data_IF_481581282193
#
_entry.id   IF_481581282193
#
_cell.length_a   1.000
_cell.length_b   1.000
_cell.length_c   1.000
_cell.angle_alpha   90.00
_cell.angle_beta   90.00
_cell.angle_gamma   90.00
#
_symmetry.space_group_name_H-M   'P 1'
#
loop_
_entity.id
_entity.type
_entity.pdbx_description
1 polymer ?
#
# COMPACT_ATOMS: atom_id res chain seq x y z
N UNK A 1 2.75 -18.16 -8.10
CA UNK A 1 1.68 -17.65 -7.55
C UNK A 1 1.04 -18.18 -6.40
N UNK A 2 1.08 -17.17 -5.39
CA UNK A 2 0.56 -18.48 -3.85
C UNK A 2 -1.55 -18.05 -4.24
N UNK A 3 -1.58 -19.45 -3.49
CA UNK A 3 -3.42 -19.73 -3.39
C UNK A 3 -3.89 -20.01 -2.54
N UNK A 4 -4.55 -19.84 -1.55
CA UNK A 4 -5.17 -20.50 -0.09
C UNK A 4 -6.70 -20.34 -0.71
N UNK A 5 -6.92 -21.77 -0.30
CA UNK A 5 -8.42 -21.80 0.34
C UNK A 5 -9.07 -21.31 1.46
N UNK A 6 -10.60 -21.46 1.25
CA UNK A 6 -11.66 -20.79 2.35
C UNK A 6 -11.53 -21.76 3.72
N UNK A 7 -11.15 -22.86 3.13
CA UNK A 7 -11.30 -24.16 4.35
C UNK A 7 -9.87 -23.90 5.31
N UNK A 8 -9.22 -23.44 4.33
CA UNK A 8 -7.49 -23.41 5.16
C UNK A 8 -7.54 -22.20 6.42
N UNK A 9 -8.53 -21.21 5.50
CA UNK A 9 -8.42 -19.78 6.74
C UNK A 9 -9.26 -20.53 7.67
N UNK A 10 -10.49 -20.92 7.81
CA UNK A 10 -11.25 -21.69 8.56
C UNK A 10 -10.98 -22.48 9.60
N UNK A 11 -10.19 -23.41 9.51
CA UNK A 11 -9.65 -24.32 10.02
C UNK A 11 -8.58 -23.94 11.12
N UNK A 12 -7.38 -22.43 10.16
CA UNK A 12 -6.57 -22.09 11.16
C UNK A 12 -7.41 -20.82 12.07
N UNK A 13 -8.34 -20.34 12.04
CA UNK A 13 -9.05 -19.68 12.82
C UNK A 13 -9.74 -19.88 13.54
N UNK A 14 -9.36 -21.71 14.47
CA UNK A 14 -9.89 -22.33 15.78
C UNK A 14 -8.63 -21.97 16.63
N UNK A 15 -7.40 -21.39 16.30
CA UNK A 15 -7.01 -20.47 17.08
C UNK A 15 -6.23 -19.53 16.41
N UNK A 16 -6.89 -18.18 16.91
CA UNK A 16 -6.64 -16.96 15.91
C UNK A 16 -5.61 -16.39 16.25
N UNK A 17 -4.73 -16.42 17.94
CA UNK A 17 -4.10 -16.09 18.12
C UNK A 17 -2.62 -16.37 17.68
N UNK A 18 -2.25 -17.63 17.61
CA UNK A 18 -1.39 -18.40 16.91
C UNK A 18 -1.54 -18.66 14.84
N UNK A 19 -2.81 -17.99 15.26
CA UNK A 19 -3.02 -18.00 13.18
C UNK A 19 -2.17 -16.91 13.25
N UNK A 20 -2.65 -15.63 13.62
CA UNK A 20 -2.18 -14.46 13.55
C UNK A 20 -0.62 -14.27 13.32
N UNK A 21 0.26 -14.66 14.62
CA UNK A 21 1.14 -14.43 14.43
C UNK A 21 2.19 -15.27 14.31
N UNK A 22 2.08 -15.95 13.25
CA UNK A 22 2.28 -17.20 12.15
C UNK A 22 2.34 -16.34 11.03
N UNK A 23 0.97 -15.64 10.63
CA UNK A 23 0.98 -14.84 9.84
C UNK A 23 2.08 -13.66 9.43
N UNK A 24 2.35 -13.04 10.67
CA UNK A 24 2.92 -11.21 10.85
C UNK A 24 4.43 -12.09 10.77
N UNK A 25 4.49 -13.49 11.48
CA UNK A 25 5.94 -13.77 11.57
C UNK A 25 6.38 -13.83 9.84
N UNK A 26 5.35 -14.60 8.65
CA UNK A 26 5.90 -14.88 7.68
C UNK A 26 6.17 -13.29 6.70
N UNK A 27 5.48 -12.31 7.17
CA UNK A 27 5.25 -10.94 6.90
C UNK A 27 7.13 -10.72 7.39
N UNK A 28 6.85 -10.45 8.52
CA UNK A 28 8.79 -9.74 9.16
C UNK A 28 9.71 -10.70 8.23
N UNK A 29 9.84 -12.08 8.01
CA UNK A 29 10.69 -12.87 7.64
C UNK A 29 11.18 -12.42 6.04
N UNK A 30 9.68 -11.68 5.32
CA UNK A 30 9.73 -11.01 3.95
C UNK A 30 10.40 -9.41 3.88
N UNK A 31 10.07 -9.02 5.14
CA UNK A 31 10.71 -7.43 5.36
C UNK A 31 12.30 -7.88 5.53
N UNK A 32 12.71 -8.83 6.48
CA UNK A 32 13.49 -8.71 7.22
C UNK A 32 14.87 -9.37 5.80
N UNK A 33 14.41 -10.23 4.86
CA UNK A 33 15.17 -10.67 3.58
C UNK A 33 15.48 -9.38 2.52
N UNK A 34 14.12 -8.68 2.71
CA UNK A 34 14.74 -7.09 1.63
C UNK A 34 15.47 -6.15 2.69
N UNK A 35 15.80 -5.85 3.69
CA UNK A 35 16.47 -5.25 3.91
C UNK A 35 17.87 -5.79 4.16
N UNK A 36 18.32 -7.11 4.35
CA UNK A 36 19.44 -7.72 3.97
C UNK A 36 19.81 -7.56 2.48
N UNK A 37 18.52 -7.65 1.41
CA UNK A 37 19.13 -7.46 -0.25
C UNK A 37 19.34 -5.43 -0.34
N UNK A 38 19.04 -4.82 0.63
CA UNK A 38 19.20 -3.18 0.48
C UNK A 38 20.01 -3.37 0.85
N UNK A 39 20.68 -3.60 2.02
CA UNK A 39 22.53 -3.65 2.58
C UNK A 39 23.26 -3.96 1.59
N UNK A 40 23.22 -5.25 1.32
CA UNK A 40 24.36 -5.79 0.28
C UNK A 40 24.40 -4.49 -0.61
N UNK A 41 24.08 -4.27 -1.74
CA UNK A 41 23.79 -3.21 -2.45
C UNK A 41 24.22 -1.62 -2.07
N UNK A 42 24.32 -0.89 -0.55
CA UNK A 42 24.20 0.26 -0.57
C UNK A 42 24.29 1.04 -0.99
N UNK A 43 23.25 1.56 -1.86
CA UNK A 43 22.47 2.37 -2.44
C UNK A 43 21.45 3.40 -1.58
N UNK A 44 21.68 4.99 -2.25
CA UNK A 44 20.95 5.56 -1.17
C UNK A 44 19.80 5.73 -1.73
N UNK A 45 19.04 5.17 -2.50
CA UNK A 45 17.63 5.08 -2.60
C UNK A 45 16.68 4.01 -2.67
N UNK A 46 15.76 3.68 -1.88
CA UNK A 46 15.01 2.32 -2.40
C UNK A 46 13.33 3.13 -2.59
N UNK A 47 13.14 2.86 -3.91
CA UNK A 47 12.06 3.19 -5.07
C UNK A 47 11.04 2.30 -4.79
N UNK A 48 10.08 2.40 -3.61
CA UNK A 48 8.96 1.56 -3.50
C UNK A 48 7.43 1.65 -3.98
N UNK A 49 7.27 0.68 -4.82
CA UNK A 49 5.81 1.04 -5.89
C UNK A 49 4.73 0.07 -5.31
N UNK A 50 3.93 0.45 -5.24
CA UNK A 50 2.91 -0.69 -5.48
C UNK A 50 1.41 0.05 -5.75
N UNK A 51 0.29 -0.55 -6.03
CA UNK A 51 -0.99 -0.11 -6.25
C UNK A 51 -1.88 0.36 -4.78
N UNK A 52 -2.70 1.05 -5.32
CA UNK A 52 -3.21 1.59 -4.07
C UNK A 52 -4.20 0.53 -3.06
N UNK A 53 -3.95 0.83 -1.73
CA UNK A 53 -4.12 -0.50 -1.25
C UNK A 53 -3.38 -1.44 -0.84
N UNK A 54 -2.40 -1.66 -1.41
CA UNK A 54 -1.30 -2.43 -1.29
C UNK A 54 -0.42 -2.32 -0.37
N UNK A 55 -0.18 -1.53 1.01
CA UNK A 55 0.08 -1.26 1.98
C UNK A 55 1.66 -0.94 1.97
N UNK A 56 2.05 -0.06 1.41
CA UNK A 56 3.49 0.71 0.47
C UNK A 56 3.98 1.61 1.87
N UNK A 57 2.93 1.80 2.54
CA UNK A 57 3.47 2.77 3.43
C UNK A 57 3.41 2.29 4.81
N UNK A 58 3.09 1.50 5.44
CA UNK A 58 3.95 0.94 6.29
C UNK A 58 4.71 -0.03 5.90
N UNK A 59 4.68 -1.17 4.82
CA UNK A 59 6.09 -1.38 4.52
C UNK A 59 7.17 -0.64 4.40
N UNK A 60 7.38 0.91 3.79
CA UNK A 60 7.98 1.98 4.04
C UNK A 60 8.88 1.92 5.29
N UNK A 61 7.97 1.77 6.83
CA UNK A 61 7.57 2.17 8.04
C UNK A 61 8.56 0.93 8.49
N UNK A 62 8.20 -0.37 7.90
CA UNK A 62 8.40 -1.27 8.43
C UNK A 62 10.45 -1.58 7.88
N UNK A 63 9.94 -1.15 6.89
CA UNK A 63 11.79 -1.45 6.76
C UNK A 63 12.80 -0.20 6.91
N UNK A 64 12.14 1.05 7.57
CA UNK A 64 13.04 1.99 8.08
C UNK A 64 13.13 1.47 9.67
N UNK A 65 12.19 0.60 10.41
CA UNK A 65 12.37 0.05 11.91
C UNK A 65 13.36 -1.12 11.43
N UNK A 66 13.81 -1.64 10.97
CA UNK A 66 15.04 -2.81 10.29
C UNK A 66 15.86 -2.12 10.60
N UNK A 67 15.77 -1.19 9.61
CA UNK A 67 17.52 -0.44 8.88
C UNK A 67 17.97 0.57 10.34
N UNK A 68 16.81 0.89 11.22
CA UNK A 68 17.40 1.69 11.58
C UNK A 68 17.91 1.17 13.34
N UNK A 69 17.26 0.04 13.45
CA UNK A 69 17.57 -1.53 14.50
C UNK A 69 19.15 -1.80 14.14
N UNK A 70 19.61 -1.68 12.80
CA UNK A 70 20.94 -2.09 12.47
C UNK A 70 21.72 -0.47 12.16
N UNK A 71 21.27 -0.05 12.69
CA UNK A 71 22.19 1.37 12.81
C UNK A 71 22.28 2.42 11.73
N UNK A 72 21.18 2.18 10.75
CA UNK A 72 21.15 3.03 9.39
C UNK A 72 20.15 4.48 9.23
N UNK A 73 21.10 5.19 8.87
CA UNK A 73 20.05 6.57 9.14
C UNK A 73 18.93 6.04 7.88
N UNK A 74 17.84 6.36 8.46
CA UNK A 74 16.73 6.31 7.44
C UNK A 74 15.50 7.39 7.37
N UNK A 75 15.45 8.10 6.14
CA UNK A 75 14.34 8.97 5.58
C UNK A 75 12.87 8.41 4.97
N UNK A 76 12.12 8.70 5.00
CA UNK A 76 10.93 8.23 4.44
C UNK A 76 10.20 8.95 3.98
N UNK A 77 10.35 9.50 2.57
CA UNK A 77 9.94 10.35 1.54
C UNK A 77 8.28 9.75 1.11
N UNK A 78 7.07 10.57 1.12
CA UNK A 78 5.80 10.16 0.27
C UNK A 78 5.86 11.15 -1.02
N UNK A 79 5.96 10.29 -2.33
CA UNK A 79 5.58 10.79 -3.72
C UNK A 79 4.42 11.60 -3.40
N UNK A 80 3.39 11.20 -2.93
CA UNK A 80 2.25 11.83 -2.90
C UNK A 80 2.67 13.49 -2.44
N UNK A 81 2.83 13.77 -1.44
CA UNK A 81 3.34 14.54 -1.17
C UNK A 81 4.14 16.13 -2.11
N UNK A 82 4.18 15.82 -3.39
CA UNK A 82 5.13 15.98 -4.39
C UNK A 82 4.19 16.03 -5.54
N UNK A 83 2.65 16.07 -5.43
CA UNK A 83 1.29 15.90 -6.31
C UNK A 83 1.53 17.47 -6.63
N UNK A 84 1.21 17.98 -7.53
CA UNK A 84 1.51 19.38 -8.55
C UNK A 84 -0.73 19.80 -7.97
N UNK A 85 -0.80 21.35 -7.47
CA UNK A 85 -1.82 21.96 -7.38
C UNK A 85 -3.11 21.52 -8.85
N UNK A 86 -3.77 21.67 -8.36
CA UNK A 86 -4.77 20.69 -9.40
C UNK A 86 -4.69 22.52 -10.86
N UNK A 87 -4.47 23.48 -10.65
CA UNK A 87 -4.55 24.38 -11.80
C UNK A 87 -3.37 24.33 -12.00
N UNK A 88 -2.48 23.58 -11.70
CA UNK A 88 -0.98 23.44 -12.48
C UNK A 88 -0.74 21.99 -13.16
N UNK A 89 -1.80 21.41 -13.11
CA UNK A 89 -1.86 20.20 -13.90
C UNK A 89 -1.97 20.54 -15.13
N UNK A 90 -1.00 19.35 -15.81
CA UNK A 90 -0.67 19.64 -17.20
C UNK A 90 -1.88 18.91 -17.69
N UNK A 91 -2.37 19.02 -19.38
CA UNK A 91 -3.55 17.87 -19.66
C UNK A 91 -3.04 16.72 -19.70
N UNK A 92 -1.98 15.93 -19.80
CA UNK A 92 -1.57 14.47 -19.49
C UNK A 92 -2.04 13.65 -18.34
N UNK A 93 -2.22 15.25 -17.43
CA UNK A 93 -2.70 14.59 -15.86
C UNK A 93 -4.15 14.83 -15.60
N UNK A 94 -4.80 14.22 -16.38
CA UNK A 94 -6.46 14.36 -16.79
C UNK A 94 -6.85 13.15 -15.56
N UNK A 95 -6.02 12.41 -15.79
CA UNK A 95 -6.33 11.02 -14.07
C UNK A 95 -5.18 11.27 -13.10
N UNK A 96 -5.95 11.56 -11.97
CA UNK A 96 -5.51 11.29 -10.57
C UNK A 96 -4.63 10.04 -10.21
N UNK A 97 -4.42 9.03 -11.51
CA UNK A 97 -3.76 7.71 -11.30
C UNK A 97 -2.41 8.40 -12.65
N UNK A 98 -1.85 9.54 -12.84
CA UNK A 98 -1.02 9.85 -13.90
C UNK A 98 -0.37 10.12 -13.53
N UNK A 99 1.22 9.62 -13.53
CA UNK A 99 2.51 10.27 -13.39
C UNK A 99 2.86 12.41 -13.59
N UNK A 100 1.91 12.63 -14.70
CA UNK A 100 2.37 13.59 -14.45
C UNK A 100 1.84 14.52 -13.32
N UNK A 101 0.87 13.73 -12.76
CA UNK A 101 0.23 15.09 -11.42
C UNK A 101 1.39 14.90 -10.33
N UNK A 102 2.61 14.44 -10.92
CA UNK A 102 3.91 14.60 -9.59
C UNK A 102 4.56 15.65 -9.99
N UNK A 103 5.36 16.35 -9.55
CA UNK A 103 6.46 17.37 -9.24
C UNK A 103 7.84 16.38 -9.73
N UNK A 104 7.95 16.14 -10.19
CA UNK A 104 9.16 14.97 -10.71
C UNK A 104 10.58 15.43 -10.68
N UNK A 105 10.40 16.89 -10.60
CA UNK A 105 12.40 17.15 -10.91
C UNK A 105 12.14 18.04 -9.68
N UNK A 106 11.25 18.42 -8.71
CA UNK A 106 11.40 18.78 -7.57
C UNK A 106 11.37 17.10 -6.44
N UNK A 107 10.61 16.10 -6.72
CA UNK A 107 10.78 15.08 -6.41
C UNK A 107 12.68 14.50 -6.25
N UNK A 108 12.80 14.34 -7.63
CA UNK A 108 14.06 13.77 -7.57
C UNK A 108 15.00 14.72 -7.42
N UNK A 109 15.25 16.44 -7.32
CA UNK A 109 15.86 16.91 -6.77
C UNK A 109 16.28 16.97 -5.34
N UNK A 110 14.78 16.93 -4.64
CA UNK A 110 14.99 16.65 -3.09
C UNK A 110 15.77 15.14 -2.68
N UNK A 111 15.53 14.19 -3.16
CA UNK A 111 15.90 12.96 -3.14
C UNK A 111 17.67 13.13 -3.48
N UNK A 112 18.02 13.91 -3.90
CA UNK A 112 19.25 13.85 -4.11
C UNK A 112 20.08 14.40 -3.30
N UNK A 113 19.39 15.70 -2.60
CA UNK A 113 20.15 16.62 -1.65
C UNK A 113 19.96 16.27 -0.31
N UNK A 114 18.55 15.32 0.27
CA UNK A 114 18.65 14.63 0.76
C UNK A 114 19.66 13.35 1.11
N UNK A 115 20.56 12.98 -0.05
CA UNK A 115 21.58 12.03 -0.03
C UNK A 115 22.90 12.70 0.37
N UNK A 116 22.90 13.81 -0.09
CA UNK A 116 24.10 14.44 0.20
C UNK A 116 24.31 14.65 1.41
N UNK A 117 23.22 14.74 2.22
CA UNK A 117 23.15 15.59 3.90
C UNK A 117 22.43 16.55 3.82
N UNK A 118 22.05 17.39 3.23
CA UNK A 118 21.53 18.90 3.08
C UNK A 118 20.24 18.26 4.26
N UNK A 119 19.75 19.95 4.42
CA UNK A 119 18.07 19.81 5.65
C UNK A 119 17.24 20.70 4.06
N UNK A 120 16.40 20.08 3.95
CA UNK A 120 15.09 20.34 2.75
C UNK A 120 14.07 20.60 3.18
N UNK A 121 13.23 21.48 2.31
CA UNK A 121 11.78 21.89 2.82
C UNK A 121 11.73 21.11 1.82
N UNK A 122 10.16 19.52 2.73
CA UNK A 122 9.69 18.85 1.59
C UNK A 122 8.00 19.52 1.72
N UNK A 123 7.26 19.66 0.58
CA UNK A 123 5.83 19.51 0.61
C UNK A 123 5.18 18.85 1.52
N UNK A 124 4.07 19.16 1.19
CA UNK A 124 2.88 18.35 1.89
C UNK A 124 1.75 18.60 0.81
N UNK A 125 0.60 17.49 0.16
CA UNK A 125 -0.20 18.10 -0.51
C UNK A 125 -1.68 17.12 0.24
N UNK A 126 -2.63 18.39 0.13
CA UNK A 126 -3.82 18.06 0.99
C UNK A 126 -4.50 17.71 -0.17
N UNK A 127 -4.79 16.25 -0.13
CA UNK A 127 -6.19 15.86 -0.88
C UNK A 127 -7.35 16.46 -0.83
N UNK A 128 -7.97 16.99 -0.05
CA UNK A 128 -9.07 17.63 0.59
C UNK A 128 -9.39 19.23 -0.59
N UNK A 129 -8.22 19.88 -0.49
CA UNK A 129 -8.31 20.99 -1.17
C UNK A 129 -7.56 20.89 -2.50
N UNK A 130 -6.47 19.74 -3.01
CA UNK A 130 -6.16 19.79 -4.06
C UNK A 130 -5.05 20.85 -4.16
N UNK A 131 -4.60 21.39 -3.36
CA UNK A 131 -3.21 22.14 -3.12
C UNK A 131 -2.01 21.83 -2.06
N UNK A 132 -1.03 22.29 -2.20
CA UNK A 132 -0.03 22.37 -1.35
C UNK A 132 -0.33 22.57 0.11
N UNK A 133 -0.21 22.28 0.62
CA UNK A 133 -0.63 22.93 2.27
C UNK A 133 -0.15 23.03 2.85
N UNK A 134 1.37 23.35 2.45
CA UNK A 134 3.09 23.54 3.01
C UNK A 134 3.82 23.10 2.83
N UNK A 135 4.81 23.39 4.02
CA UNK A 135 6.19 22.82 4.01
C UNK A 135 6.67 22.56 5.42
N UNK A 136 7.96 21.31 5.54
CA UNK A 136 8.03 20.94 6.83
C UNK A 136 9.67 20.80 6.20
N UNK A 137 10.83 20.81 7.22
CA UNK A 137 12.18 20.75 7.38
C UNK A 137 12.73 19.55 7.46
N UNK A 138 13.16 18.70 6.33
CA UNK A 138 13.98 17.14 6.74
C UNK A 138 15.40 17.14 6.28
N UNK A 139 16.05 16.65 7.70
CA UNK A 139 17.45 16.33 7.62
C UNK A 139 17.86 15.57 6.86
N UNK A 140 18.62 15.44 5.84
CA UNK A 140 19.13 14.35 4.99
C UNK A 140 20.48 13.83 5.33
N UNK A 141 20.72 12.07 5.39
CA UNK A 141 21.89 12.24 5.59
C UNK A 141 22.80 11.60 4.87
N UNK A 142 23.99 11.92 4.65
CA UNK A 142 24.99 11.69 3.50
C UNK A 142 25.55 10.19 3.28
N UNK A 143 25.44 9.28 4.51
CA UNK A 143 25.29 7.75 4.82
C UNK A 143 24.36 7.21 4.74
N UNK A 144 23.46 7.42 4.79
CA UNK A 144 21.97 7.16 5.11
C UNK A 144 21.04 6.62 3.98
N UNK A 145 20.12 6.03 4.07
CA UNK A 145 19.20 5.46 3.09
C UNK A 145 17.55 6.31 2.92
N UNK A 146 17.36 6.59 1.89
CA UNK A 146 16.11 7.41 1.28
C UNK A 146 14.87 6.58 0.73
N UNK A 147 14.08 6.13 1.65
CA UNK A 147 12.93 5.33 1.51
C UNK A 147 11.77 6.06 0.44
N UNK A 148 11.86 6.09 -0.79
CA UNK A 148 10.80 7.00 -1.23
C UNK A 148 9.50 5.65 -1.71
N UNK A 149 8.38 6.03 -1.32
CA UNK A 149 7.40 5.25 -1.39
C UNK A 149 6.46 5.91 -2.58
N UNK A 150 5.70 5.77 -3.11
CA UNK A 150 4.40 5.91 -4.07
C UNK A 150 4.04 4.91 -5.30
N UNK A 151 3.48 5.46 -6.05
CA UNK A 151 2.72 4.48 -6.69
C UNK A 151 3.27 4.99 -8.10
N UNK A 152 4.27 5.85 -8.55
CA UNK A 152 4.81 6.42 -9.75
C UNK A 152 6.09 6.06 -9.27
N UNK A 153 6.75 5.35 -8.20
CA UNK A 153 8.75 5.41 -8.10
C UNK A 153 9.55 4.40 -8.86
N UNK A 154 8.46 3.09 -9.55
CA UNK A 154 9.16 2.82 -10.27
C UNK A 154 8.70 3.30 -12.17
N UNK A 155 8.36 3.82 -12.21
CA UNK A 155 7.85 4.60 -13.55
C UNK A 155 9.09 5.30 -14.41
N UNK A 156 9.32 5.29 -15.38
CA UNK A 156 10.88 5.64 -16.19
C UNK A 156 10.67 6.97 -16.12
N UNK A 157 9.82 7.76 -15.65
CA UNK A 157 9.88 9.09 -15.76
C UNK A 157 10.65 9.72 -14.53
N UNK A 158 10.52 8.79 -13.37
CA UNK A 158 11.04 8.82 -12.31
C UNK A 158 12.14 8.12 -11.72
N UNK A 159 12.22 6.94 -12.00
CA UNK A 159 13.12 5.73 -11.88
C UNK A 159 13.97 5.89 -12.67
N UNK A 160 14.49 6.56 -13.98
CA UNK A 160 15.85 6.50 -14.82
C UNK A 160 16.00 7.66 -14.42
N UNK A 161 15.92 8.64 -13.95
CA UNK A 161 16.47 9.93 -13.17
C UNK A 161 17.51 9.05 -12.03
N UNK A 162 17.28 8.01 -11.06
CA UNK A 162 17.90 7.45 -10.09
C UNK A 162 18.31 6.37 -9.85
N UNK A 163 17.94 5.48 -11.24
CA UNK A 163 18.06 3.77 -11.51
C UNK A 163 19.78 3.63 -10.99
N UNK A 164 20.94 3.82 -11.24
CA UNK A 164 22.08 4.39 -10.91
C UNK A 164 22.14 3.75 -9.31
N UNK A 165 21.42 4.86 -8.64
CA UNK A 165 21.30 5.05 -7.29
C UNK A 165 20.57 4.31 -6.82
N UNK A 166 19.09 3.89 -7.01
CA UNK A 166 18.57 3.21 -6.71
C UNK A 166 18.04 1.75 -6.54
N UNK A 167 17.50 1.24 -5.57
CA UNK A 167 16.82 -0.26 -5.55
C UNK A 167 15.29 -0.03 -5.66
N UNK A 168 14.40 -1.01 -6.78
CA UNK A 168 13.13 -1.51 -6.87
C UNK A 168 12.33 -2.11 -6.06
N UNK A 169 11.77 -1.69 -5.38
CA UNK A 169 10.74 -2.52 -4.55
C UNK A 169 9.98 -2.42 -5.02
N UNK A 170 8.74 -3.39 -5.26
CA UNK A 170 7.10 -3.71 -5.46
C UNK A 170 6.42 -4.24 -4.45
N UNK A 171 5.62 -3.48 -4.11
CA UNK A 171 4.44 -4.11 -2.78
C UNK A 171 3.21 -4.07 -3.32
N UNK A 172 2.55 -5.72 -3.40
CA UNK A 172 1.05 -5.61 -3.50
C UNK A 172 0.62 -7.38 -2.75
N UNK A 173 -0.68 -6.88 -2.19
CA UNK A 173 -1.19 -8.78 -2.20
C UNK A 173 -1.05 -9.18 -3.49
N UNK A 174 -0.35 -10.58 -3.49
CA UNK A 174 0.02 -11.38 -4.66
C UNK A 174 -0.47 -13.05 -4.42
N UNK A 175 -1.56 -13.17 -3.22
CA UNK A 175 -2.26 -13.97 -2.82
C UNK A 175 -3.78 -13.90 -3.46
N UNK A 176 -3.98 -15.37 -4.22
CA UNK A 176 -5.46 -15.59 -4.52
C UNK A 176 -6.20 -16.15 -3.49
N UNK A 177 -7.53 -16.57 -3.29
CA UNK A 177 -8.62 -16.84 -2.50
C UNK A 177 -9.21 -17.76 -3.10
N UNK A 178 -9.73 -19.05 -3.36
CA UNK A 178 -10.29 -20.24 -3.76
C UNK A 178 -11.45 -19.96 -2.93
N UNK A 179 -12.61 -19.78 -3.26
CA UNK A 179 -14.16 -19.73 -2.57
C UNK A 179 -14.57 -21.69 -2.64
N UNK A 180 -15.34 -22.15 -1.76
CA UNK A 180 -16.09 -23.42 -1.37
C UNK A 180 -16.56 -23.80 -3.13
N UNK A 181 -17.26 -22.73 -3.99
CA UNK A 181 -17.70 -22.90 -5.24
C UNK A 181 -16.15 -22.88 -6.50
N UNK A 182 -15.11 -22.74 -6.04
CA UNK A 182 -14.24 -23.03 -7.27
C UNK A 182 -13.66 -21.95 -7.47
N UNK A 183 -14.42 -20.72 -7.29
CA UNK A 183 -14.59 -18.90 -7.33
C UNK A 183 -12.57 -18.27 -6.96
N UNK A 184 -12.04 -17.41 -7.81
CA UNK A 184 -10.96 -17.11 -7.64
C UNK A 184 -11.26 -15.82 -7.57
N UNK A 185 -10.99 -15.35 -6.02
CA UNK A 185 -10.99 -13.70 -5.31
C UNK A 185 -9.44 -13.30 -5.56
N UNK A 186 -9.23 -12.58 -6.27
CA UNK A 186 -8.00 -11.93 -6.70
C UNK A 186 -7.65 -11.09 -5.92
N UNK A 187 -6.57 -10.13 -6.04
CA UNK A 187 -5.65 -9.93 -5.11
C UNK A 187 -5.98 -7.71 -4.91
N UNK A 188 -6.76 -8.23 -6.57
CA UNK A 188 -7.12 -6.75 -6.78
C UNK A 188 -8.78 -6.37 -5.72
N UNK A 189 -9.31 -7.62 -5.87
CA UNK A 189 -10.42 -7.21 -5.10
C UNK A 189 -10.31 -7.26 -3.19
N UNK A 190 -9.56 -7.78 -2.88
CA UNK A 190 -8.64 -7.78 -1.85
C UNK A 190 -8.56 -5.83 -1.30
N UNK A 191 -7.55 -5.49 -2.44
CA UNK A 191 -7.45 -3.84 -1.83
C UNK A 191 -8.45 -2.94 -2.37
N UNK A 192 -9.89 -3.75 -3.23
CA UNK A 192 -11.44 -2.75 -3.16
C UNK A 192 -11.59 -3.10 -1.72
N UNK A 193 -11.26 -3.98 -0.63
CA UNK A 193 -12.40 -4.27 0.45
C UNK A 193 -11.19 -3.41 1.83
N UNK A 194 -9.84 -3.19 1.08
CA UNK A 194 -8.85 -2.54 2.16
C UNK A 194 -9.29 -1.33 1.77
N UNK A 195 -9.55 -0.73 1.00
CA UNK A 195 -9.98 0.62 0.26
C UNK A 195 -10.97 1.31 1.24
N UNK A 196 -12.28 -0.08 1.18
CA UNK A 196 -13.70 0.43 1.46
C UNK A 196 -13.63 1.25 3.30
N UNK A 197 -12.75 0.07 3.81
CA UNK A 197 -12.41 0.29 5.32
C UNK A 197 -11.74 1.29 5.43
N UNK A 198 -10.43 1.58 5.02
CA UNK A 198 -9.52 2.89 5.42
C UNK A 198 -10.44 4.21 4.86
N UNK A 199 -10.96 4.11 3.58
CA UNK A 199 -11.27 5.60 3.00
C UNK A 199 -13.58 5.71 3.58
N UNK A 200 -13.89 4.75 4.37
CA UNK A 200 -15.11 5.07 5.12
C UNK A 200 -14.31 5.74 6.35
N UNK A 201 -13.39 5.02 7.24
CA UNK A 201 -12.86 5.48 8.72
C UNK A 201 -12.47 6.59 8.49
N UNK A 202 -11.70 6.42 7.82
CA UNK A 202 -10.42 7.90 7.52
C UNK A 202 -10.70 8.78 6.67
N UNK A 203 -11.39 8.98 5.72
CA UNK A 203 -11.68 9.86 4.54
C UNK A 203 -13.14 10.33 4.61
N UNK A 204 -14.21 9.58 5.34
CA UNK A 204 -15.31 9.90 5.13
C UNK A 204 -16.04 9.95 4.30
N UNK A 205 -15.92 8.77 2.93
CA UNK A 205 -16.54 8.17 1.55
C UNK A 205 -17.14 7.07 1.85
N UNK A 206 -18.62 6.99 1.51
CA UNK A 206 -19.12 5.52 1.39
C UNK A 206 -18.52 4.47 0.86
N UNK A 207 -19.26 3.31 0.97
CA UNK A 207 -18.45 2.02 0.61
C UNK A 207 -18.78 2.23 -1.16
N UNK A 208 -19.81 2.29 -1.20
CA UNK A 208 -20.07 2.45 -2.54
C UNK A 208 -19.94 3.46 -3.74
N UNK A 209 -18.87 4.65 -3.15
CA UNK A 209 -18.42 5.72 -3.49
C UNK A 209 -17.14 4.85 -4.01
N UNK A 210 -16.17 4.61 -2.85
CA UNK A 210 -15.11 3.47 -3.43
C UNK A 210 -14.63 2.65 -4.14
N UNK A 211 -15.64 1.69 -4.46
CA UNK A 211 -15.89 0.95 -5.12
C UNK A 211 -16.15 1.23 -6.91
N UNK A 212 -16.93 2.50 -6.80
CA UNK A 212 -17.71 3.13 -7.98
C UNK A 212 -15.92 3.79 -8.45
N UNK A 213 -15.18 4.11 -7.31
CA UNK A 213 -13.56 4.55 -8.49
C UNK A 213 -12.70 3.54 -8.34
N UNK A 214 -13.10 2.37 -7.60
CA UNK A 214 -12.36 0.98 -8.15
C UNK A 214 -11.89 1.05 -9.82
N UNK A 215 -12.89 1.37 -10.56
CA UNK A 215 -12.38 1.03 -11.98
C UNK A 215 -11.58 1.86 -12.76
N UNK A 216 -11.83 3.41 -12.35
CA UNK A 216 -10.67 4.21 -12.42
C UNK A 216 -8.98 3.26 -11.88
N UNK A 217 -8.93 3.30 -10.53
CA UNK A 217 -7.78 3.43 -10.20
C UNK A 217 -7.52 1.67 -10.94
N UNK A 218 -8.17 0.63 -10.73
CA UNK A 218 -7.76 -0.18 -11.91
C UNK A 218 -7.00 -0.31 -13.29
N UNK A 219 -7.55 0.89 -13.99
CA UNK A 219 -6.82 1.33 -15.26
C UNK A 219 -6.26 2.16 -15.37
N UNK A 220 -5.33 2.59 -14.26
CA UNK A 220 -4.50 3.87 -14.08
C UNK A 220 -3.31 2.26 -13.54
N UNK A 221 -3.70 1.92 -12.68
CA UNK A 221 -2.57 0.35 -12.04
C UNK A 221 -2.44 -0.36 -13.30
N UNK A 222 -2.80 -0.76 -14.26
CA UNK A 222 -3.04 -1.30 -15.75
C UNK A 222 -1.96 -0.47 -16.67
N UNK A 223 -2.27 0.89 -16.67
CA UNK A 223 -2.06 1.83 -17.73
C UNK A 223 0.04 2.27 -16.91
N UNK A 224 0.02 2.26 -15.92
CA UNK A 224 0.93 3.35 -15.35
C UNK A 224 1.85 2.35 -13.99
N UNK A 225 1.37 1.26 -13.28
CA UNK A 225 1.94 1.07 -12.37
C UNK A 225 2.74 -0.72 -12.68
N UNK A 226 1.66 -1.44 -13.58
CA UNK A 226 2.48 -2.74 -13.35
C UNK A 226 3.25 -3.27 -14.67
N UNK A 227 2.98 -2.63 -15.92
CA UNK A 227 3.79 -2.07 -16.87
C UNK A 227 5.75 -1.73 -16.15
N UNK A 228 5.76 -1.26 -14.81
CA UNK A 228 6.94 -0.75 -14.56
C UNK A 228 7.33 -1.66 -13.04
N UNK A 229 6.41 -2.94 -12.87
CA UNK A 229 6.90 -3.90 -12.19
C UNK A 229 8.46 -4.39 -11.81
N UNK A 230 8.77 -4.40 -13.68
CA UNK A 230 9.73 -5.15 -14.05
C UNK A 230 11.05 -4.54 -13.51
N UNK A 231 10.77 -3.08 -13.41
CA UNK A 231 11.75 -2.74 -12.83
C UNK A 231 12.59 -2.59 -11.46
N UNK A 232 11.61 -3.15 -10.38
CA UNK A 232 11.52 -3.66 -9.30
C UNK A 232 12.58 -5.25 -9.01
N UNK A 233 14.06 -4.99 -8.42
CA UNK A 233 14.65 -6.13 -7.77
C UNK A 233 13.67 -6.84 -6.62
N UNK A 234 13.04 -6.70 -5.77
CA UNK A 234 12.60 -7.17 -5.04
C UNK A 234 10.87 -7.31 -4.66
N UNK A 235 10.26 -7.98 -4.54
CA UNK A 235 8.61 -8.16 -4.64
C UNK A 235 8.54 -8.30 -3.46
N UNK A 236 7.51 -7.78 -2.74
CA UNK A 236 6.53 -7.96 -1.13
C UNK A 236 5.67 -8.70 -1.61
N UNK A 237 4.80 -9.76 -1.31
CA UNK A 237 4.04 -10.04 -1.19
C UNK A 237 3.45 -9.47 0.25
N UNK A 238 2.14 -8.26 0.29
CA UNK A 238 1.43 -8.14 1.63
C UNK A 238 0.17 -8.77 2.05
N UNK A 239 -0.08 -9.85 1.73
CA UNK A 239 -1.32 -10.53 2.34
C UNK A 239 -0.58 -11.07 3.31
N UNK A 240 -1.93 -11.38 4.27
CA UNK A 240 -1.41 -11.99 5.55
C UNK A 240 -2.71 -13.00 5.26
N UNK A 241 -2.87 -14.44 5.91
CA UNK A 241 -3.73 -15.63 5.01
C UNK A 241 -4.76 -15.63 6.10
N UNK A 242 -5.01 -14.65 7.69
CA UNK A 242 -5.72 -13.88 8.69
C UNK A 242 -6.65 -12.89 7.99
N UNK A 243 -5.99 -12.21 7.09
CA UNK A 243 -6.69 -10.82 6.45
C UNK A 243 -8.26 -11.06 6.63
N UNK A 244 -8.62 -12.04 5.49
CA UNK A 244 -9.82 -11.63 4.78
C UNK A 244 -10.83 -12.11 6.20
N UNK A 245 -10.65 -12.38 7.71
CA UNK A 245 -11.35 -12.54 8.59
C UNK A 245 -11.51 -11.62 9.18
N UNK A 246 -10.33 -10.69 9.26
CA UNK A 246 -10.60 -9.18 9.74
C UNK A 246 -11.15 -8.10 9.33
N UNK A 247 -11.23 -8.17 7.54
CA UNK A 247 -12.04 -7.21 6.62
C UNK A 247 -13.05 -7.89 6.74
N UNK A 248 -13.78 -9.02 7.38
CA UNK A 248 -14.91 -9.55 7.27
C UNK A 248 -15.72 -8.81 8.53
N UNK A 249 -14.74 -8.78 9.91
CA UNK A 249 -15.31 -8.38 10.75
C UNK A 249 -15.50 -6.55 10.93
N UNK A 250 -14.71 -6.44 10.08
CA UNK A 250 -14.95 -4.52 9.93
C UNK A 250 -16.02 -4.07 9.45
N UNK A 251 -16.27 -4.92 7.69
CA UNK A 251 -17.01 -4.52 6.90
C UNK A 251 -18.67 -5.16 7.50
N UNK A 252 -18.79 -6.31 7.93
CA UNK A 252 -19.75 -6.60 8.25
C UNK A 252 -20.47 -5.71 9.59
N UNK A 253 -19.57 -5.11 10.24
CA UNK A 253 -20.03 -4.31 11.44
C UNK A 253 -20.83 -2.81 11.12
N UNK A 254 -19.97 -2.44 9.80
CA UNK A 254 -20.66 -0.94 9.61
C UNK A 254 -21.83 -1.45 9.14
N UNK A 255 -22.74 -0.06 9.85
CA UNK A 255 -24.60 -0.23 10.13
C UNK A 255 -24.65 0.14 8.24
N UNK A 256 -23.95 0.31 7.09
CA UNK A 256 -24.00 0.87 5.81
C UNK A 256 -23.76 -0.11 4.65
N UNK A 257 -23.37 -1.24 5.57
CA UNK A 257 -22.89 -2.78 4.92
C UNK A 257 -23.96 -3.46 3.83
N UNK A 258 -25.02 -3.91 4.04
CA UNK A 258 -25.97 -4.06 3.42
C UNK A 258 -26.63 -3.17 2.83
N UNK A 259 -26.79 -1.90 3.13
CA UNK A 259 -27.83 -0.84 2.24
C UNK A 259 -27.09 -0.21 1.06
N UNK A 260 -25.64 0.00 1.38
CA UNK A 260 -24.64 0.33 0.24
C UNK A 260 -24.54 -0.81 -0.89
N UNK A 261 -23.93 -1.82 -0.50
CA UNK A 261 -23.27 -2.89 -0.92
C UNK A 261 -24.65 -4.18 -1.22
N UNK A 262 -25.25 -4.33 -2.12
CA UNK A 262 -26.60 -4.82 -2.31
C UNK A 262 -25.69 -5.92 -3.44
N UNK A 263 -26.47 -7.04 -3.87
CA UNK A 263 -25.93 -8.15 -4.44
C UNK A 263 -25.90 -7.73 -5.86
N UNK A 264 -27.17 -6.57 -6.45
CA UNK A 264 -27.24 -6.16 -8.15
C UNK A 264 -26.24 -5.47 -8.12
N UNK A 265 -25.44 -4.51 -7.13
CA UNK A 265 -24.13 -3.54 -7.19
C UNK A 265 -23.12 -4.09 -6.98
N UNK A 266 -23.08 -5.24 -6.00
CA UNK A 266 -21.97 -6.20 -6.12
C UNK A 266 -21.39 -7.16 -7.53
N UNK A 267 -22.81 -7.60 -7.97
CA UNK A 267 -22.25 -8.37 -9.42
C UNK A 267 -21.93 -7.28 -10.47
N UNK A 268 -22.30 -6.49 -10.51
CA UNK A 268 -22.31 -4.97 -11.65
C UNK A 268 -20.82 -4.79 -11.42
N UNK A 269 -20.04 -4.69 -10.07
CA UNK A 269 -18.66 -4.27 -10.11
C UNK A 269 -17.72 -5.82 -9.95
N UNK A 270 -18.16 -6.78 -9.55
CA UNK A 270 -17.32 -8.47 -10.10
C UNK A 270 -17.04 -8.21 -8.40
N UNK A 271 -17.74 -8.34 -7.50
CA UNK A 271 -17.45 -7.96 -6.21
C UNK A 271 -18.25 -9.26 -5.54
N UNK A 272 -19.30 -9.73 -5.89
CA UNK A 272 -19.68 -11.11 -5.19
C UNK A 272 -19.17 -12.24 -4.90
N UNK A 273 -17.99 -12.66 -5.40
CA UNK A 273 -17.36 -13.74 -4.80
C UNK A 273 -15.99 -12.93 -3.61
N UNK A 274 -15.62 -12.25 -3.94
CA UNK A 274 -15.14 -11.36 -2.51
C UNK A 274 -16.25 -11.38 -1.45
N UNK A 275 -17.30 -10.82 -1.98
CA UNK A 275 -18.32 -11.17 -0.87
C UNK A 275 -18.73 -12.17 -0.13
N UNK A 276 -18.54 -13.33 -0.85
CA UNK A 276 -18.94 -14.57 -0.41
C UNK A 276 -17.58 -15.33 0.70
N UNK A 277 -16.48 -14.64 0.13
CA UNK A 277 -15.53 -14.42 1.30
C UNK A 277 -15.90 -14.09 2.75
N UNK A 278 -15.73 -12.83 2.34
CA UNK A 278 -16.20 -11.81 3.59
C UNK A 278 -17.22 -12.77 4.54
N UNK A 279 -18.51 -13.19 4.06
CA UNK A 279 -19.75 -13.40 4.66
C UNK A 279 -19.24 -14.97 4.62
N UNK A 280 -18.18 -15.96 4.30
CA UNK A 280 -17.92 -17.18 4.57
C UNK A 280 -16.62 -17.59 5.58
N UNK A 281 -15.93 -16.45 6.35
CA UNK A 281 -15.03 -16.69 7.03
C UNK A 281 -15.43 -15.89 8.48
N UNK A 282 -15.00 -16.48 10.00
CA UNK A 282 -15.36 -16.20 10.96
C UNK A 282 -14.77 -15.02 10.79
N UNK A 283 -15.27 -14.23 11.80
CA UNK A 283 -14.63 -12.83 12.40
C UNK A 283 -13.85 -12.59 13.32
N UNK A 284 -12.41 -12.24 13.21
CA UNK A 284 -11.37 -12.27 13.64
C UNK A 284 -11.23 -10.52 13.96
N UNK A 285 -11.05 -10.26 15.55
CA UNK A 285 -11.12 -9.27 16.37
C UNK A 285 -10.48 -8.14 16.35
N UNK A 286 -10.09 -7.10 16.33
CA UNK A 286 -9.07 -6.58 15.77
C UNK A 286 -7.88 -6.14 17.03
N UNK A 287 -7.99 -6.51 18.61
CA UNK A 287 -7.09 -6.67 19.22
C UNK A 287 -6.08 -7.64 18.92
N UNK A 288 -6.61 -8.79 18.25
CA UNK A 288 -5.85 -9.91 18.39
C UNK A 288 -4.80 -9.75 17.39
N UNK A 289 -4.85 -8.40 16.29
CA UNK A 289 -3.84 -7.96 15.69
C UNK A 289 -2.49 -6.91 16.30
N UNK A 290 -1.43 -7.30 15.77
CA UNK A 290 -0.23 -5.95 16.38
C UNK A 290 -0.19 -4.94 15.88
N UNK A 291 0.06 -4.17 15.96
CA UNK A 291 0.07 -2.64 16.70
C UNK A 291 0.63 -2.28 15.30
N UNK A 292 1.57 -2.53 14.84
CA UNK A 292 2.63 -2.66 13.64
C UNK A 292 2.49 -3.26 12.48
N UNK A 293 0.87 -4.12 12.39
CA UNK A 293 0.82 -5.08 11.64
C UNK A 293 0.84 -4.26 10.64
N UNK A 294 0.57 -4.65 9.13
CA UNK A 294 0.94 -3.80 7.67
C UNK A 294 -0.94 -3.39 7.73
N UNK A 295 -1.33 -4.76 8.20
CA UNK A 295 -3.15 -4.36 7.71
C UNK A 295 -3.72 -3.40 8.71
N UNK A 296 -3.21 -2.41 9.36
CA UNK A 296 -3.77 -1.69 10.90
C UNK A 296 -3.77 -0.10 9.82
N UNK A 297 -2.70 -0.36 8.71
CA UNK A 297 -3.04 1.10 7.68
C UNK A 297 -4.69 1.35 7.44
N UNK A 298 -4.92 -0.27 7.41
CA UNK A 298 -6.84 -0.04 6.77
C UNK A 298 -7.37 -0.20 7.99
N UNK A 299 -7.66 -0.87 9.23
CA UNK A 299 -8.60 -0.80 9.80
C UNK A 299 -8.28 0.07 11.26
N UNK A 300 -7.22 0.88 11.31
CA UNK A 300 -7.01 1.51 12.62
C UNK A 300 -6.36 0.88 13.31
N UNK A 301 -6.28 1.71 14.29
CA UNK A 301 -5.25 1.70 15.59
C UNK A 301 -3.22 1.21 15.18
N UNK A 302 -2.63 1.77 14.24
CA UNK A 302 -1.46 1.49 14.02
C UNK A 302 -0.55 1.99 14.67
N UNK A 303 0.67 2.45 15.22
CA UNK A 303 1.60 2.53 15.57
C UNK A 303 2.00 3.66 14.84
N UNK A 304 2.28 3.79 13.75
CA UNK A 304 2.60 4.39 12.44
C UNK A 304 1.45 5.78 12.47
N UNK A 305 2.31 6.83 11.66
CA UNK A 305 1.09 7.70 11.13
C UNK A 305 1.28 7.87 10.22
N UNK A 306 0.05 8.11 9.53
CA UNK A 306 -0.18 7.82 7.70
C UNK A 306 -0.55 8.95 7.46
#
# INVERSE_FOLDING_TARGET
>A
MRVIDLENINYNMRNETQFVLRCEEVYHDKISAAVGTILSNRKPFVALTGPSGSGKTTTAMRLKEYLENLGVQVNVLSMDNFFLPLDQRPPEASDWESPYCVNIDLLVSTLHRLADGEEVEVPWYDFKTGMTGGYHKVQGHKDGIILAEGIHMLNPLIFDKIRQEAYGVYVAPRTRIITKDDKIVKPEHLRVARRMIRDYYNRGHSLRDTVMRAESVDRGEVQHIQPNKKNAAIHIDTFHDYEPCLLAKCLLDMPEFEKELDEAFLDAHGLTDLMKVVRGVPPLRTPYVPRNSLIREFVGGSIFEY
#
